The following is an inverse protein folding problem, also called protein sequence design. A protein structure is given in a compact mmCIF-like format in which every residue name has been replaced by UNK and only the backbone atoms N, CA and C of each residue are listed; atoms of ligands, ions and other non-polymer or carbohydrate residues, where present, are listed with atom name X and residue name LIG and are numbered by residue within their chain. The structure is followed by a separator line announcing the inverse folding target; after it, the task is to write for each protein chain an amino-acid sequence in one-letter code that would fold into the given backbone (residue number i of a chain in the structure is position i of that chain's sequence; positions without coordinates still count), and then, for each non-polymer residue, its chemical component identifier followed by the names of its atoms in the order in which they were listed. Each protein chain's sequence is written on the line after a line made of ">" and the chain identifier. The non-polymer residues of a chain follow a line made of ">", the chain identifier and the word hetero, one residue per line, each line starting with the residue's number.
data_IF_076299232561
#
_entry.id   IF_076299232561
#
_cell.length_a   1.000
_cell.length_b   1.000
_cell.length_c   1.000
_cell.angle_alpha   90.00
_cell.angle_beta   90.00
_cell.angle_gamma   90.00
#
_symmetry.space_group_name_H-M   'P 1'
#
loop_
_entity.id
_entity.type
_entity.pdbx_description
1 polymer ?
#
# COMPACT_ATOMS: atom_id res chain seq x y z
N UNK A 1 13.03 30.00 5.63
CA UNK A 1 11.86 29.27 5.79
C UNK A 1 11.51 28.13 5.02
N UNK A 2 12.29 27.02 4.98
CA UNK A 2 12.06 25.66 3.54
C UNK A 2 10.40 25.39 3.86
N UNK A 3 9.22 25.94 2.71
CA UNK A 3 8.58 25.12 2.15
C UNK A 3 8.06 23.39 2.37
N UNK A 4 7.71 23.11 3.51
CA UNK A 4 7.40 21.64 3.34
C UNK A 4 7.04 21.25 2.03
N UNK A 5 7.56 20.54 1.32
CA UNK A 5 7.04 20.22 -0.28
C UNK A 5 6.13 19.07 -0.03
N UNK A 6 5.02 19.21 -0.40
CA UNK A 6 3.63 18.48 -0.17
C UNK A 6 4.34 16.86 -0.81
N UNK A 7 3.36 15.90 0.01
CA UNK A 7 3.69 14.56 -0.75
C UNK A 7 3.91 14.29 -2.11
N UNK A 8 5.10 13.41 -1.88
CA UNK A 8 5.76 13.44 -3.24
C UNK A 8 5.92 12.71 -4.10
N UNK A 9 4.96 11.75 -3.80
CA UNK A 9 4.26 10.56 -5.05
C UNK A 9 3.27 9.82 -3.82
N UNK A 10 2.62 9.02 -4.03
CA UNK A 10 1.50 8.04 -4.11
C UNK A 10 2.39 6.69 -4.50
N UNK A 11 3.09 6.23 -4.14
CA UNK A 11 3.69 5.14 -4.69
C UNK A 11 2.99 3.90 -4.44
N UNK A 12 2.66 2.90 -5.56
CA UNK A 12 1.58 1.60 -5.27
C UNK A 12 2.54 0.79 -4.27
N UNK A 13 2.01 0.38 -3.18
CA UNK A 13 2.37 -0.21 -1.93
C UNK A 13 2.67 -1.58 -2.29
N UNK A 14 3.69 -2.24 -2.16
CA UNK A 14 4.08 -3.81 -2.62
C UNK A 14 2.93 -4.48 -1.57
N UNK A 15 2.04 -4.83 -2.65
CA UNK A 15 1.31 -6.68 -2.07
C UNK A 15 1.77 -7.93 -1.84
N UNK A 16 1.77 -7.70 -0.55
CA UNK A 16 2.42 -8.63 0.55
C UNK A 16 1.47 -10.33 0.37
N UNK A 17 1.88 -11.29 -0.57
CA UNK A 17 1.41 -12.62 0.04
C UNK A 17 1.84 -13.77 0.74
N UNK A 18 1.08 -13.91 1.99
CA UNK A 18 1.63 -15.05 2.66
C UNK A 18 2.01 -16.41 1.78
N UNK A 19 2.10 -16.61 0.58
CA UNK A 19 2.02 -17.61 0.06
C UNK A 19 0.54 -18.50 -0.12
N UNK A 20 -0.24 -17.80 -0.62
CA UNK A 20 -1.42 -18.27 -0.43
C UNK A 20 -1.43 -19.15 -1.76
N UNK A 21 -2.55 -20.29 -0.95
CA UNK A 21 -2.34 -21.82 -1.49
C UNK A 21 -3.74 -21.46 -2.71
N UNK A 22 -4.46 -20.50 -2.86
CA UNK A 22 -5.46 -20.39 -3.55
C UNK A 22 -5.42 -19.51 -5.05
N UNK A 23 -6.12 -18.95 -5.41
CA UNK A 23 -6.44 -18.18 -6.54
C UNK A 23 -5.42 -16.53 -6.47
N UNK A 24 -5.15 -16.25 -5.17
CA UNK A 24 -4.85 -14.92 -4.80
C UNK A 24 -3.80 -14.79 -6.12
N UNK A 25 -2.44 -15.49 -6.05
CA UNK A 25 -1.26 -14.86 -6.88
C UNK A 25 -1.98 -14.61 -8.21
N UNK A 26 -2.77 -15.50 -8.94
CA UNK A 26 -3.27 -15.66 -10.00
C UNK A 26 -4.28 -14.33 -10.41
N UNK A 27 -5.00 -13.84 -9.49
CA UNK A 27 -5.73 -12.55 -9.68
C UNK A 27 -4.43 -11.56 -9.76
N UNK A 28 -3.96 -11.56 -8.80
CA UNK A 28 -2.69 -10.14 -8.78
C UNK A 28 -1.89 -10.21 -9.96
N UNK A 29 -1.27 -11.00 -10.77
CA UNK A 29 -0.64 -11.25 -11.58
C UNK A 29 -1.57 -11.09 -12.72
N UNK A 30 -2.50 -10.95 -12.68
CA UNK A 30 -3.65 -10.64 -13.74
C UNK A 30 -3.91 -8.71 -13.85
N UNK A 31 -3.12 -8.17 -12.94
CA UNK A 31 -3.25 -6.71 -13.17
C UNK A 31 -2.11 -6.14 -13.65
N UNK A 32 -1.83 -5.13 -14.59
CA UNK A 32 -0.78 -4.39 -15.36
C UNK A 32 0.89 -4.41 -13.80
N UNK A 33 1.95 -4.85 -14.18
CA UNK A 33 3.01 -5.01 -13.50
C UNK A 33 3.36 -3.63 -12.70
N UNK A 34 2.78 -2.27 -13.84
CA UNK A 34 3.41 -1.49 -13.46
C UNK A 34 2.66 -0.62 -12.12
N UNK A 35 1.18 -1.28 -11.68
CA UNK A 35 0.09 -1.17 -11.14
C UNK A 35 0.35 -1.42 -9.42
N UNK A 36 1.00 -3.17 -9.61
CA UNK A 36 0.85 -3.75 -8.58
C UNK A 36 2.46 -4.52 -8.18
N UNK A 37 3.16 -3.75 -7.81
CA UNK A 37 4.20 -4.22 -6.98
C UNK A 37 4.10 -5.67 -6.17
N UNK A 38 4.37 -7.15 -6.09
CA UNK A 38 4.16 -8.51 -5.65
C UNK A 38 5.74 -8.96 -4.99
N UNK A 39 5.05 -8.72 -3.84
CA UNK A 39 6.53 -9.79 -3.14
C UNK A 39 5.34 -10.95 -2.41
N UNK A 40 5.53 -12.27 -2.78
CA UNK A 40 5.11 -13.41 -1.96
C UNK A 40 5.76 -14.52 -1.68
N UNK A 41 5.83 -14.80 -0.19
CA UNK A 41 6.74 -15.22 0.69
C UNK A 41 6.01 -15.66 2.36
N UNK A 42 6.16 -16.37 2.49
CA UNK A 42 5.71 -17.14 3.86
C UNK A 42 5.59 -15.87 5.00
N UNK A 43 4.42 -15.88 5.26
CA UNK A 43 4.76 -14.67 6.88
C UNK A 43 3.66 -16.08 7.70
N UNK A 44 4.14 -14.85 8.79
CA UNK A 44 4.03 -15.77 10.74
C UNK A 44 2.19 -15.29 10.90
N UNK A 45 1.72 -14.21 10.03
CA UNK A 45 0.38 -13.08 10.09
C UNK A 45 0.33 -12.25 9.33
N UNK A 46 -0.50 -11.40 9.67
CA UNK A 46 -0.70 -10.25 9.07
C UNK A 46 0.31 -8.95 8.99
N UNK A 47 0.82 -8.95 10.59
CA UNK A 47 1.49 -8.37 10.80
C UNK A 47 2.72 -8.55 10.41
N UNK A 48 3.90 -9.55 10.40
CA UNK A 48 4.66 -10.29 9.47
C UNK A 48 4.49 -9.64 8.28
N UNK A 49 3.30 -9.98 7.57
CA UNK A 49 3.26 -9.36 6.17
C UNK A 49 3.29 -7.83 5.72
N UNK A 50 2.78 -6.71 6.78
CA UNK A 50 2.75 -5.65 6.98
C UNK A 50 4.31 -4.93 7.51
N UNK A 51 5.05 -5.56 8.28
CA UNK A 51 6.58 -5.28 8.64
C UNK A 51 7.20 -5.30 7.31
N UNK A 52 6.85 -6.32 6.19
CA UNK A 52 7.82 -6.69 5.79
C UNK A 52 7.35 -5.60 4.45
N UNK A 53 6.53 -5.32 4.11
CA UNK A 53 5.79 -4.14 3.35
C UNK A 53 6.72 -2.96 3.98
N UNK A 54 6.26 -2.23 5.26
CA UNK A 54 6.65 -0.97 5.75
C UNK A 54 8.44 -1.25 5.85
N UNK A 55 9.38 -2.02 5.65
CA UNK A 55 10.75 -1.85 5.51
C UNK A 55 11.08 -1.80 4.21
N UNK A 56 10.26 -1.64 3.18
CA UNK A 56 10.85 -1.17 1.62
C UNK A 56 9.96 -0.06 2.01
N UNK A 57 9.53 0.64 2.32
CA UNK A 57 9.16 2.03 2.22
C UNK A 57 9.96 3.33 2.23
N UNK A 58 10.08 4.49 1.50
CA UNK A 58 10.59 5.41 2.16
C UNK A 58 9.84 6.99 1.33
N UNK A 59 8.85 6.94 1.80
CA UNK A 59 7.80 7.61 1.57
C UNK A 59 7.17 8.88 2.54
N UNK A 60 6.45 9.84 2.26
CA UNK A 60 6.17 10.47 3.62
C UNK A 60 4.85 9.93 4.33
N UNK A 61 4.68 8.96 4.05
CA UNK A 61 2.70 8.80 4.84
C UNK A 61 2.50 7.09 4.06
N UNK A 62 2.49 6.10 5.14
CA UNK A 62 1.55 4.44 4.80
C UNK A 62 0.41 4.65 5.07
N UNK A 63 -0.52 3.47 4.12
CA UNK A 63 -2.02 3.71 3.97
C UNK A 63 -2.17 1.78 4.15
N UNK A 64 -2.29 1.17 4.83
CA UNK A 64 -2.84 -0.22 4.87
C UNK A 64 -4.72 -0.40 4.65
N UNK A 65 -4.33 -1.02 3.68
CA UNK A 65 -6.26 -1.64 3.48
C UNK A 65 -6.07 -2.91 3.13
N UNK A 66 -7.29 -3.97 4.14
CA UNK A 66 -7.44 -5.34 3.79
C UNK A 66 -7.53 -5.97 2.64
N UNK A 67 -7.71 -7.19 2.40
CA UNK A 67 -7.65 -7.23 0.79
C UNK A 67 -9.63 -7.70 0.94
N UNK A 68 -10.26 -7.39 1.64
CA UNK A 68 -11.34 -7.77 1.80
C UNK A 68 -12.52 -6.23 2.19
N UNK A 69 -11.91 -5.26 2.20
CA UNK A 69 -11.55 -3.52 2.43
C UNK A 69 -12.05 -3.17 1.10
N UNK A 70 -12.78 -2.03 0.76
CA UNK A 70 -12.58 -1.26 -0.50
C UNK A 70 -13.00 0.48 -0.47
N UNK A 71 -12.05 1.42 -0.98
CA UNK A 71 -12.45 2.41 -0.58
C UNK A 71 -13.89 2.98 -0.84
N UNK A 72 -14.32 3.93 -0.43
CA UNK A 72 -16.17 4.03 -0.54
C UNK A 72 -16.49 5.29 -1.98
N UNK A 73 -15.08 5.88 -2.48
CA UNK A 73 -15.39 6.11 -3.45
C UNK A 73 -14.04 6.42 -3.91
N UNK A 74 -13.59 7.02 -5.44
CA UNK A 74 -12.50 7.94 -5.58
C UNK A 74 -11.72 9.11 -4.88
N UNK A 75 -12.56 9.61 -4.26
CA UNK A 75 -12.07 10.94 -3.31
C UNK A 75 -11.32 10.47 -2.21
N UNK A 76 -11.49 9.37 -1.69
CA UNK A 76 -10.82 8.83 0.12
C UNK A 76 -9.43 9.69 0.09
N UNK A 77 -8.84 8.63 -1.38
CA UNK A 77 -7.46 9.49 -0.85
C UNK A 77 -6.71 10.26 -1.23
N UNK A 78 -7.22 11.49 -2.31
CA UNK A 78 -7.39 13.08 -1.72
C UNK A 78 -7.51 13.57 -0.72
N UNK A 79 -8.69 13.01 -0.30
CA UNK A 79 -8.96 13.90 1.04
C UNK A 79 -8.15 13.30 2.04
N UNK A 80 -7.38 12.18 2.39
CA UNK A 80 -6.90 11.60 3.30
C UNK A 80 -5.11 12.33 3.03
N UNK A 81 -4.80 12.50 1.85
CA UNK A 81 -3.55 13.13 1.53
C UNK A 81 -3.86 14.61 1.75
N UNK A 82 -4.82 15.38 1.63
CA UNK A 82 -4.87 16.56 2.26
C UNK A 82 -5.04 16.83 3.05
N UNK A 83 -5.99 15.93 3.94
CA UNK A 83 -5.53 15.81 5.96
C UNK A 83 -3.64 15.64 6.39
N UNK A 84 -3.52 14.78 5.51
CA UNK A 84 -1.87 14.64 6.31
C UNK A 84 -1.21 15.72 5.86
N UNK A 85 -1.16 16.51 4.95
CA UNK A 85 -0.44 17.68 4.98
C UNK A 85 -0.81 18.77 6.27
N UNK A 86 -2.01 18.81 6.88
CA UNK A 86 -2.01 19.42 8.11
C UNK A 86 -1.52 19.40 9.07
N UNK A 87 -1.53 17.77 8.98
CA UNK A 87 -1.41 17.08 10.62
C UNK A 87 0.23 17.76 11.11
N UNK A 88 -0.16 17.95 11.84
CA UNK A 88 1.19 18.60 12.51
C UNK A 88 2.85 17.53 12.70
#
# INVERSE_FOLDING_TARGET
>A
MRRRSGIRSIASWPRIDGNSSDETLSIVRSYPPDQIRLISEPDSGMYDALNKGLRLYTGDAVGVLNSDDCFHDRSVLGRISAALETAD
#
